data_IF_508367787197
#
_entry.id   IF_508367787197
#
_cell.length_a   1.000
_cell.length_b   1.000
_cell.length_c   1.000
_cell.angle_alpha   90.00
_cell.angle_beta   90.00
_cell.angle_gamma   90.00
#
_symmetry.space_group_name_H-M   'P 1'
#
loop_
_entity.id
_entity.type
_entity.pdbx_description
1 polymer ?
#
# COMPACT_ATOMS: atom_id res chain seq x y z
N UNK A 1 28.08 38.72 19.36
CA UNK A 1 26.57 38.55 20.55
C UNK A 1 25.85 38.34 19.94
N UNK A 2 25.63 36.82 20.18
CA UNK A 2 24.20 36.07 19.49
C UNK A 2 23.55 36.90 19.82
N UNK A 3 22.29 37.58 19.33
CA UNK A 3 21.00 38.01 19.92
C UNK A 3 20.35 37.25 20.40
N UNK A 4 19.78 37.11 22.13
CA UNK A 4 19.05 36.23 22.73
C UNK A 4 17.50 35.90 22.18
N UNK A 5 16.86 36.53 20.86
CA UNK A 5 15.84 36.60 20.20
C UNK A 5 15.33 35.56 19.14
N UNK A 6 16.18 34.04 19.10
CA UNK A 6 16.11 33.37 18.47
C UNK A 6 15.72 32.05 19.23
N UNK A 7 15.40 32.12 20.49
CA UNK A 7 14.93 30.85 21.16
C UNK A 7 13.47 31.04 21.35
N UNK A 8 12.62 31.92 20.93
CA UNK A 8 11.14 31.92 20.58
C UNK A 8 10.68 31.63 19.47
N UNK A 9 11.23 31.49 18.38
CA UNK A 9 10.83 30.85 17.00
C UNK A 9 11.10 29.79 17.08
N UNK A 10 12.41 29.49 17.62
CA UNK A 10 12.92 28.48 17.17
C UNK A 10 11.86 27.47 18.14
N UNK A 11 11.32 27.53 19.26
CA UNK A 11 10.15 27.15 20.35
C UNK A 11 8.88 26.91 19.41
N UNK A 12 8.64 27.96 19.01
CA UNK A 12 7.12 27.97 18.15
C UNK A 12 7.42 27.01 16.88
N UNK A 13 8.65 27.44 16.55
CA UNK A 13 8.71 25.96 15.16
C UNK A 13 8.34 24.22 15.66
N UNK A 14 9.33 23.90 16.86
CA UNK A 14 9.14 22.87 17.12
C UNK A 14 7.55 22.49 17.82
N UNK A 15 6.78 23.33 18.22
CA UNK A 15 5.55 23.67 18.54
C UNK A 15 4.37 23.03 18.05
N UNK A 16 4.69 24.23 16.02
CA UNK A 16 4.22 23.46 15.32
C UNK A 16 4.40 22.18 14.87
N UNK A 17 5.77 21.73 14.58
CA UNK A 17 5.42 20.24 14.31
C UNK A 17 4.80 19.47 15.16
N UNK A 18 5.23 19.97 16.37
CA UNK A 18 4.42 18.52 17.11
C UNK A 18 2.91 18.57 16.88
N UNK A 19 2.42 19.90 16.95
CA UNK A 19 0.99 19.35 15.99
C UNK A 19 0.64 19.06 14.74
N UNK A 20 1.40 19.39 13.87
CA UNK A 20 1.46 18.85 12.29
C UNK A 20 1.41 17.13 13.05
N UNK A 21 2.50 16.77 13.47
CA UNK A 21 2.78 15.47 13.38
C UNK A 21 1.46 14.63 14.12
N UNK A 22 1.07 15.11 15.01
CA UNK A 22 -0.13 14.48 15.88
C UNK A 22 -1.43 14.27 14.68
N UNK A 23 -1.52 15.76 13.89
CA UNK A 23 -2.82 15.62 12.76
C UNK A 23 -2.79 14.46 12.19
N UNK A 24 -1.65 14.53 11.39
CA UNK A 24 -0.98 13.71 10.63
C UNK A 24 -1.15 11.90 10.94
N UNK A 25 -0.96 11.74 12.13
CA UNK A 25 -1.27 10.56 12.79
C UNK A 25 -3.01 9.93 13.06
N UNK A 26 -3.86 11.42 13.28
CA UNK A 26 -4.58 11.34 13.50
C UNK A 26 -5.14 10.29 12.17
N UNK A 27 -5.48 11.43 10.85
CA UNK A 27 -5.59 11.49 9.35
C UNK A 27 -5.41 9.73 8.98
N UNK A 28 -4.24 9.25 9.33
CA UNK A 28 -3.74 8.05 9.09
C UNK A 28 -4.58 6.56 9.98
N UNK A 29 -4.88 7.07 11.52
CA UNK A 29 -5.93 6.26 12.05
C UNK A 29 -7.18 6.06 11.44
N UNK A 30 -7.73 7.22 11.12
CA UNK A 30 -8.75 7.30 10.47
C UNK A 30 -9.49 6.68 9.59
N UNK A 31 -8.37 6.62 7.88
CA UNK A 31 -8.39 6.49 7.07
C UNK A 31 -7.80 4.67 6.91
N UNK A 32 -7.08 4.39 8.25
CA UNK A 32 -7.21 2.96 8.58
C UNK A 32 -8.03 2.37 9.17
N UNK A 33 -9.25 2.81 10.21
CA UNK A 33 -9.93 2.41 10.64
C UNK A 33 -11.06 2.34 9.83
N UNK A 34 -11.54 3.50 8.78
CA UNK A 34 -12.22 3.09 7.86
C UNK A 34 -11.87 2.34 6.62
N UNK A 35 -10.74 1.66 6.09
CA UNK A 35 -10.77 0.91 4.99
C UNK A 35 -10.50 -0.77 6.00
N UNK A 36 -10.26 -0.85 7.21
CA UNK A 36 -10.59 -2.03 7.96
C UNK A 36 -11.82 -2.03 8.49
N UNK A 37 -12.89 -1.37 8.93
CA UNK A 37 -14.09 -1.51 8.77
C UNK A 37 -15.07 -1.65 7.88
N UNK A 38 -14.44 -1.24 6.57
CA UNK A 38 -15.39 -1.74 5.17
C UNK A 38 -14.85 -3.21 4.72
N UNK A 39 -13.23 -3.73 5.10
CA UNK A 39 -13.46 -4.99 4.67
C UNK A 39 -14.67 -6.36 4.82
N UNK A 40 -15.28 -6.60 5.92
CA UNK A 40 -16.03 -7.30 6.07
C UNK A 40 -16.92 -7.56 5.37
N UNK A 41 -17.47 -6.40 4.66
CA UNK A 41 -18.46 -5.53 3.98
C UNK A 41 -18.05 -5.97 2.15
N UNK A 42 -16.46 -5.99 2.20
CA UNK A 42 -16.45 -6.00 0.44
C UNK A 42 -16.85 -7.00 -0.43
N UNK A 43 -17.44 -6.99 -1.43
CA UNK A 43 -18.77 -7.69 -2.22
C UNK A 43 -17.80 -7.98 -3.66
N UNK A 44 -17.14 -7.01 -3.93
CA UNK A 44 -15.95 -7.02 -5.68
C UNK A 44 -15.09 -6.57 -5.51
N UNK A 45 -14.07 -6.71 -6.28
CA UNK A 45 -12.92 -6.66 -5.69
C UNK A 45 -12.36 -6.18 -7.61
N UNK A 46 -12.22 -4.94 -8.12
CA UNK A 46 -11.77 -4.54 -9.10
C UNK A 46 -10.55 -4.07 -9.41
N UNK A 47 -9.91 -4.73 -10.55
CA UNK A 47 -8.83 -4.50 -11.22
C UNK A 47 -8.76 -3.27 -12.49
N UNK A 48 -8.09 -2.33 -12.17
CA UNK A 48 -7.54 -1.14 -13.87
C UNK A 48 -6.39 -1.27 -14.12
N UNK A 49 -5.89 -1.14 -15.11
CA UNK A 49 -5.07 -0.74 -15.80
C UNK A 49 -4.89 1.26 -15.14
N UNK A 50 -3.51 1.33 -14.42
CA UNK A 50 -3.58 2.64 -14.56
C UNK A 50 -3.07 3.63 -15.20
N UNK A 51 -2.85 3.58 -16.42
CA UNK A 51 -2.53 4.04 -17.30
C UNK A 51 -3.78 4.70 -17.93
N UNK A 52 -4.38 4.24 -18.26
CA UNK A 52 -5.69 4.40 -18.99
C UNK A 52 -7.43 4.25 -18.34
N UNK A 53 -7.04 3.40 -17.14
CA UNK A 53 -8.34 3.48 -16.23
C UNK A 53 -9.22 2.18 -16.76
N UNK A 54 -8.59 1.30 -17.66
CA UNK A 54 -9.17 0.43 -18.25
C UNK A 54 -9.77 -0.51 -17.36
N UNK A 55 -10.76 -1.29 -16.80
CA UNK A 55 -11.15 -2.32 -16.29
C UNK A 55 -10.37 -3.59 -17.23
N UNK A 56 -9.49 -4.17 -16.14
CA UNK A 56 -8.83 -5.59 -16.41
C UNK A 56 -9.57 -6.45 -15.71
N UNK A 57 -10.01 -6.90 -14.71
CA UNK A 57 -10.77 -8.09 -13.69
C UNK A 57 -11.52 -7.20 -12.70
N UNK A 58 -12.97 -8.04 -12.48
CA UNK A 58 -13.65 -7.99 -11.66
C UNK A 58 -13.43 -9.59 -10.71
N UNK A 59 -13.32 -9.37 -9.46
CA UNK A 59 -13.44 -10.58 -8.52
C UNK A 59 -14.59 -10.16 -7.57
N UNK A 60 -15.13 -11.74 -7.39
CA UNK A 60 -16.09 -11.90 -6.63
C UNK A 60 -16.40 -12.45 -5.97
N UNK A 61 -17.25 -12.73 -4.38
CA UNK A 61 -17.14 -13.75 -3.62
C UNK A 61 -17.28 -15.62 -4.45
N UNK A 62 -17.48 -15.73 -5.35
CA UNK A 62 -16.93 -16.49 -6.40
C UNK A 62 -15.52 -16.97 -6.74
N UNK A 63 -14.87 -16.20 -7.02
CA UNK A 63 -13.52 -16.38 -7.32
C UNK A 63 -12.85 -16.68 -6.25
N UNK A 64 -11.91 -18.23 -6.47
CA UNK A 64 -10.81 -18.41 -5.22
C UNK A 64 -9.77 -17.80 -4.78
N UNK A 65 -9.63 -16.58 -5.41
CA UNK A 65 -8.37 -15.61 -4.60
C UNK A 65 -9.21 -15.00 -4.05
N UNK A 66 -10.74 -14.29 -4.10
CA UNK A 66 -11.47 -13.27 -3.26
C UNK A 66 -11.25 -13.18 -2.13
N UNK A 67 -11.54 -14.36 -1.21
CA UNK A 67 -11.23 -13.90 0.53
C UNK A 67 -9.60 -13.91 0.79
N UNK A 68 -8.91 -14.45 0.28
CA UNK A 68 -7.36 -13.91 0.32
C UNK A 68 -7.37 -12.28 0.06
N UNK A 69 -7.71 -12.47 -1.32
CA UNK A 69 -7.43 -10.56 -1.69
C UNK A 69 -7.96 -9.63 -0.78
N UNK A 70 -9.43 -9.54 -0.14
CA UNK A 70 -10.25 -9.19 0.68
C UNK A 70 -9.46 -8.82 1.39
N UNK A 71 -8.82 -9.87 2.16
CA UNK A 71 -8.29 -9.45 3.97
C UNK A 71 -6.65 -9.21 3.33
N UNK A 72 -6.34 -7.54 2.72
CA UNK A 72 -5.43 -7.24 2.58
C UNK A 72 -4.22 -6.59 3.58
N UNK A 73 -5.02 -6.48 4.32
CA UNK A 73 -4.69 -5.70 5.77
C UNK A 73 -3.72 -6.80 7.14
N UNK A 74 -3.72 -7.74 6.90
CA UNK A 74 -3.16 -8.58 7.65
C UNK A 74 -1.88 -7.97 8.00
N UNK A 75 -0.93 -7.56 6.95
CA UNK A 75 0.17 -6.82 7.75
C UNK A 75 1.03 -6.23 6.91
N UNK A 76 1.34 -4.35 7.42
CA UNK A 76 1.62 -3.79 6.69
C UNK A 76 2.91 -3.17 7.15
N UNK A 77 3.90 -2.12 6.40
CA UNK A 77 5.18 -1.62 6.75
C UNK A 77 4.75 0.08 6.10
N UNK A 78 4.84 1.04 7.43
CA UNK A 78 4.84 2.76 7.18
C UNK A 78 5.97 3.12 6.11
N UNK A 79 6.16 3.52 5.23
CA UNK A 79 7.05 3.72 4.21
C UNK A 79 7.64 5.62 5.26
N UNK A 80 9.12 5.67 5.60
CA UNK A 80 9.64 6.61 6.19
C UNK A 80 9.65 7.69 4.56
N UNK A 81 10.03 8.92 5.11
CA UNK A 81 10.10 9.86 4.26
C UNK A 81 11.38 9.85 3.04
N UNK A 82 12.37 9.10 3.52
CA UNK A 82 13.34 8.60 2.71
C UNK A 82 13.22 7.38 1.71
N UNK A 83 12.25 6.34 2.37
CA UNK A 83 11.81 5.23 1.31
C UNK A 83 10.80 5.74 0.33
N UNK A 84 9.68 6.71 0.54
CA UNK A 84 8.37 7.37 -0.26
C UNK A 84 9.12 7.49 -1.82
N UNK A 85 10.49 7.42 -2.06
CA UNK A 85 11.02 7.80 -2.97
C UNK A 85 10.60 6.36 -4.05
N UNK A 86 10.22 5.16 -3.31
CA UNK A 86 9.86 4.11 -4.13
C UNK A 86 8.53 4.14 -4.90
N UNK A 87 8.00 5.37 -4.43
CA UNK A 87 6.82 5.32 -5.29
C UNK A 87 6.60 6.61 -5.66
N UNK A 88 7.63 7.11 -6.42
CA UNK A 88 8.18 7.92 -7.60
C UNK A 88 7.84 7.24 -8.70
N UNK A 89 6.69 6.98 -8.94
CA UNK A 89 6.71 6.71 -11.03
C UNK A 89 4.97 6.45 -10.79
N UNK A 90 4.05 5.91 -12.16
CA UNK A 90 3.08 5.71 -11.80
C UNK A 90 2.52 4.06 -11.50
N UNK A 91 1.56 3.76 -10.63
CA UNK A 91 1.62 2.24 -10.56
C UNK A 91 1.45 1.74 -11.47
N UNK A 92 1.03 0.35 -11.99
CA UNK A 92 1.01 -0.27 -13.26
C UNK A 92 -0.65 -0.45 -12.88
N UNK A 93 -1.54 -0.96 -12.01
CA UNK A 93 -2.78 -1.28 -11.78
C UNK A 93 -3.18 -0.47 -10.51
N UNK A 94 -4.90 -0.08 -10.39
CA UNK A 94 -5.47 -0.18 -9.35
C UNK A 94 -6.07 -1.47 -8.54
N UNK A 95 -6.44 -1.75 -7.53
CA UNK A 95 -6.98 -3.00 -7.09
C UNK A 95 -8.45 -1.84 -6.13
N UNK A 96 -9.35 -2.05 -6.72
CA UNK A 96 -10.46 -0.97 -6.00
C UNK A 96 -11.44 -2.14 -5.26
N UNK A 97 -11.47 -1.72 -4.34
CA UNK A 97 -12.53 -2.44 -3.00
C UNK A 97 -13.70 -2.13 -2.77
N UNK A 98 -14.67 -2.81 -3.72
CA UNK A 98 -15.77 -2.31 -3.74
C UNK A 98 -17.33 -2.54 -2.72
N UNK A 99 -18.37 -2.04 -1.97
CA UNK A 99 -19.24 -2.34 -1.64
C UNK A 99 -20.53 -1.88 -2.06
N UNK A 100 -21.21 -2.64 -2.70
CA UNK A 100 -22.19 -2.12 -3.46
C UNK A 100 -22.19 -1.25 -4.48
N UNK A 101 -21.05 -1.41 -5.05
CA UNK A 101 -20.46 -0.55 -6.06
C UNK A 101 -19.87 0.57 -5.84
N UNK A 102 -19.86 1.16 -4.41
CA UNK A 102 -18.97 2.28 -4.07
C UNK A 102 -17.95 1.73 -3.52
N UNK A 103 -16.42 2.90 -3.85
CA UNK A 103 -15.57 2.60 -3.92
C UNK A 103 -15.57 2.92 -2.60
N UNK A 104 -14.79 1.85 -1.65
CA UNK A 104 -14.11 2.32 -0.25
C UNK A 104 -12.87 2.41 0.17
N UNK A 105 -11.70 1.70 -0.61
CA UNK A 105 -10.74 1.27 -0.75
C UNK A 105 -10.02 0.99 -1.79
N UNK A 106 -8.54 1.53 -2.27
CA UNK A 106 -7.78 1.49 -3.45
C UNK A 106 -6.37 1.10 -2.99
N UNK A 107 -6.00 -0.06 -3.58
CA UNK A 107 -4.61 -0.56 -3.29
C UNK A 107 -4.23 -0.42 -4.50
N UNK A 108 -3.07 0.30 -5.19
CA UNK A 108 -1.87 0.47 -6.00
C UNK A 108 -1.05 -0.60 -6.08
N UNK A 109 -0.24 -0.84 -7.40
CA UNK A 109 0.04 -2.18 -7.68
C UNK A 109 1.59 -1.67 -7.91
N UNK A 110 2.62 -1.17 -7.89
CA UNK A 110 3.80 -0.81 -8.23
C UNK A 110 4.87 -1.76 -8.67
N UNK A 111 5.58 -1.94 -9.63
CA UNK A 111 6.79 -2.25 -10.39
C UNK A 111 8.19 -1.48 -10.31
N UNK A 112 9.07 -2.13 -9.75
CA UNK A 112 10.11 -1.09 -9.09
C UNK A 112 11.32 -1.71 -9.62
N UNK A 113 12.39 -0.41 -10.17
CA UNK A 113 13.62 -0.94 -10.18
C UNK A 113 14.60 -1.22 -9.49
N UNK A 114 14.55 -1.68 -7.77
CA UNK A 114 15.30 -2.19 -6.88
C UNK A 114 14.39 -3.52 -6.55
N UNK A 115 16.26 -4.49 -6.77
CA UNK A 115 15.46 -5.86 -6.75
C UNK A 115 15.48 -6.01 -5.09
N UNK A 116 16.23 -5.25 -4.20
CA UNK A 116 16.34 -5.67 -2.54
C UNK A 116 15.41 -4.16 -2.15
N UNK A 117 14.21 -4.56 -1.57
CA UNK A 117 13.67 -3.53 -0.46
C UNK A 117 13.86 -4.67 0.35
N UNK A 118 14.75 -4.18 1.44
CA UNK A 118 14.69 -5.39 2.51
C UNK A 118 14.14 -4.04 3.37
N UNK A 119 12.61 -4.70 3.73
CA UNK A 119 11.59 -3.86 4.59
C UNK A 119 11.60 -4.85 5.91
N UNK A 120 12.56 -4.59 6.91
CA UNK A 120 12.48 -5.23 8.12
C UNK A 120 10.99 -4.54 8.78
N UNK A 121 10.51 -5.81 9.13
CA UNK A 121 9.79 -4.80 10.14
C UNK A 121 10.17 -4.19 11.82
N UNK A 122 10.28 -3.03 12.11
CA UNK A 122 10.70 -2.45 12.93
C UNK A 122 10.39 -2.69 14.41
N UNK A 123 9.35 -3.27 14.12
CA UNK A 123 8.59 -3.97 15.67
C UNK A 123 8.70 -5.18 15.67
N UNK A 124 9.58 -6.54 16.62
CA UNK A 124 9.39 -7.04 17.50
C UNK A 124 8.47 -8.09 17.01
N UNK A 125 9.19 -9.32 16.15
CA UNK A 125 8.60 -10.72 16.50
C UNK A 125 9.36 -11.97 16.67
N UNK A 126 9.63 -12.70 17.44
CA UNK A 126 10.47 -13.90 17.97
C UNK A 126 10.26 -14.92 16.87
N UNK A 127 9.54 -14.64 15.83
CA UNK A 127 9.57 -16.07 14.93
C UNK A 127 9.74 -16.02 13.86
N UNK A 128 9.48 -17.10 13.24
CA UNK A 128 10.11 -17.97 11.69
C UNK A 128 9.57 -17.44 10.69
N UNK A 129 8.38 -15.88 11.16
CA UNK A 129 7.44 -16.00 10.01
C UNK A 129 8.37 -14.64 8.53
N UNK A 130 8.96 -15.26 7.72
CA UNK A 130 9.49 -14.00 6.96
C UNK A 130 7.91 -13.23 6.07
N UNK A 131 8.00 -12.13 6.65
CA UNK A 131 7.16 -11.46 6.22
C UNK A 131 7.48 -10.54 4.64
N UNK A 132 6.79 -10.87 3.77
CA UNK A 132 7.36 -10.35 2.56
C UNK A 132 6.78 -9.38 1.75
N UNK A 133 7.18 -8.03 1.44
CA UNK A 133 6.75 -7.33 1.28
C UNK A 133 6.64 -6.79 -0.11
N UNK A 134 7.83 -7.42 -1.22
CA UNK A 134 7.76 -7.33 -2.24
C UNK A 134 7.29 -8.49 -2.88
N UNK A 135 7.07 -8.90 -4.19
CA UNK A 135 6.97 -10.10 -5.15
C UNK A 135 7.66 -9.92 -6.40
N UNK A 136 9.28 -10.62 -6.69
CA UNK A 136 9.29 -10.90 -8.04
C UNK A 136 8.87 -12.43 -8.64
N UNK A 137 8.08 -12.00 -9.96
CA UNK A 137 7.64 -13.24 -10.12
C UNK A 137 8.74 -13.74 -11.37
N UNK A 138 9.20 -15.29 -11.38
CA UNK A 138 10.13 -15.63 -11.83
C UNK A 138 10.23 -15.20 -13.82
N UNK A 139 9.71 -14.58 -14.15
CA UNK A 139 9.86 -14.17 -15.38
C UNK A 139 10.05 -12.96 -15.35
N UNK A 140 9.85 -12.28 -14.52
CA UNK A 140 10.51 -10.05 -14.43
C UNK A 140 11.55 -10.31 -13.59
N UNK A 141 12.30 -9.37 -13.74
CA UNK A 141 13.61 -8.84 -13.56
C UNK A 141 13.11 -7.79 -12.48
N UNK A 142 11.82 -7.22 -12.19
CA UNK A 142 11.68 -6.20 -11.49
C UNK A 142 10.82 -6.34 -10.14
N UNK A 143 10.75 -6.20 -8.99
CA UNK A 143 9.60 -6.60 -8.24
C UNK A 143 8.16 -5.71 -8.00
N UNK A 144 7.42 -6.24 -7.35
CA UNK A 144 6.18 -5.55 -7.31
C UNK A 144 6.10 -5.57 -6.22
N UNK A 145 5.33 -4.34 -5.92
CA UNK A 145 5.06 -3.67 -4.26
C UNK A 145 3.18 -3.52 -4.23
N UNK A 146 2.78 -3.59 -3.42
CA UNK A 146 1.59 -2.65 -3.05
C UNK A 146 0.97 -2.16 -1.72
N UNK A 147 0.75 -1.25 -2.75
CA UNK A 147 0.76 0.08 -1.49
C UNK A 147 -0.64 0.88 -1.50
N UNK A 148 -0.79 0.99 -0.38
CA UNK A 148 -2.15 2.13 0.39
C UNK A 148 -1.42 3.91 0.44
N UNK A 149 -1.43 4.39 -0.90
CA UNK A 149 -0.77 5.88 -1.16
C UNK A 149 -1.30 6.60 0.22
N UNK A 150 -2.76 7.12 0.79
CA UNK A 150 -3.17 7.91 1.21
C UNK A 150 -2.22 7.80 2.82
N UNK A 151 -2.20 6.61 2.94
CA UNK A 151 -1.33 5.88 4.64
C UNK A 151 0.42 6.02 4.23
N UNK A 152 0.62 5.96 2.79
CA UNK A 152 2.47 5.60 2.45
C UNK A 152 2.55 4.36 3.40
N UNK A 153 1.80 3.33 2.66
CA UNK A 153 1.77 1.88 3.15
C UNK A 153 2.31 0.63 2.49
N UNK A 154 3.00 -0.07 2.57
CA UNK A 154 3.09 -1.02 1.53
C UNK A 154 2.38 -2.41 2.60
N UNK A 155 1.60 -3.35 1.86
CA UNK A 155 1.45 -4.48 2.40
C UNK A 155 1.58 -5.54 2.00
N UNK A 156 1.56 -6.34 2.91
CA UNK A 156 2.50 -8.03 2.41
C UNK A 156 1.62 -8.70 1.50
N UNK A 157 2.14 -9.60 0.81
CA UNK A 157 1.78 -10.49 -0.09
C UNK A 157 1.26 -11.42 0.28
N UNK A 158 0.41 -12.02 0.27
CA UNK A 158 -0.50 -13.29 0.45
C UNK A 158 -0.25 -14.05 -0.80
N UNK A 159 -1.01 -15.55 -1.05
CA UNK A 159 -0.53 -16.48 -2.44
C UNK A 159 -1.74 -15.89 -3.14
N UNK A 160 -2.82 -15.57 -2.61
CA UNK A 160 -3.87 -14.67 -3.55
C UNK A 160 -3.29 -13.41 -4.39
N UNK A 161 -2.41 -13.05 -3.61
CA UNK A 161 -1.71 -11.77 -4.33
C UNK A 161 -0.63 -12.11 -5.10
N UNK A 162 -0.32 -12.73 -4.81
CA UNK A 162 1.37 -13.21 -6.15
C UNK A 162 0.07 -14.00 -7.58
N UNK A 163 -0.40 -14.48 -6.88
CA UNK A 163 -1.50 -15.23 -8.12
C UNK A 163 -2.17 -14.38 -8.48
N UNK A 164 -2.70 -13.24 -8.31
CA UNK A 164 -3.50 -11.86 -9.23
C UNK A 164 -2.04 -11.50 -9.67
N UNK A 165 -1.13 -11.15 -9.33
CA UNK A 165 0.10 -10.15 -10.08
C UNK A 165 0.31 -11.01 -11.57
N UNK A 166 0.43 -12.50 -11.11
CA UNK A 166 0.89 -13.22 -12.42
C UNK A 166 -0.22 -13.40 -13.51
N UNK A 167 -1.80 -13.67 -13.11
CA UNK A 167 -2.69 -13.34 -13.68
C UNK A 167 -2.60 -12.30 -14.50
N UNK A 168 -2.38 -11.12 -13.95
CA UNK A 168 -2.70 -9.89 -14.42
C UNK A 168 -0.90 -9.93 -15.86
N UNK A 169 -0.01 -10.09 -15.76
CA UNK A 169 1.16 -10.22 -16.50
C UNK A 169 0.66 -11.18 -17.52
N UNK A 170 0.14 -12.10 -17.45
CA UNK A 170 -0.15 -13.25 -18.29
C UNK A 170 -1.21 -12.44 -19.39
N UNK A 171 -2.76 -11.61 -18.76
CA UNK A 171 -3.11 -10.84 -19.54
C UNK A 171 -2.38 -9.79 -20.19
N UNK A 172 -1.32 -8.96 -19.68
CA UNK A 172 -0.42 -7.95 -20.52
C UNK A 172 0.08 -8.56 -21.77
N UNK A 173 0.90 -9.73 -21.01
CA UNK A 173 1.62 -10.11 -21.99
C UNK A 173 0.85 -10.87 -23.78
N UNK A 174 -0.28 -11.23 -23.36
CA UNK A 174 -0.91 -11.19 -24.62
C UNK A 174 -1.87 -10.12 -24.97
N UNK A 175 -1.55 -8.69 -24.77
CA UNK A 175 -2.24 -8.22 -25.47
C UNK A 175 -1.07 -7.33 -26.32
#
# INVERSE_FOLDING_TARGET
MIEKNWLLPIIIIILIGIILYGWQRNIRYEEMAKSLSSIPFVDSILVKDAKNEEKILNLTQEDPIFDELKNIYQTYYDLDWSQRKLLNGEPLFYVEYLVEDEKRHTVSIYQIDNEQISLIPEDQWTGTRTITYNYLNSDNTRPYILVIEKLNQIISFSEGTKKLINDLEDIMGNR
#
